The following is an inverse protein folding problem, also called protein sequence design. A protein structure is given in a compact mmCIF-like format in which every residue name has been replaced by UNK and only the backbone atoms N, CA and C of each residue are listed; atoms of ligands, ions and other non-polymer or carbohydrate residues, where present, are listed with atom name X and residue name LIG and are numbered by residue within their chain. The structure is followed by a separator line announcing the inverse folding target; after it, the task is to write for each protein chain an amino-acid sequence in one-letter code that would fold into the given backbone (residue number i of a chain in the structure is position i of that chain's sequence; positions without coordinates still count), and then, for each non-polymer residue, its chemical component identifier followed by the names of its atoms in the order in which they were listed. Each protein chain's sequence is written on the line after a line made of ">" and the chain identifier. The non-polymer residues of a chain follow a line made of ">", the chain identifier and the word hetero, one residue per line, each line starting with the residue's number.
data_IF_520693781263
#
_entry.id   IF_520693781263
#
_cell.length_a   1.000
_cell.length_b   1.000
_cell.length_c   1.000
_cell.angle_alpha   90.00
_cell.angle_beta   90.00
_cell.angle_gamma   90.00
#
_symmetry.space_group_name_H-M   'P 1'
#
loop_
_entity.id
_entity.type
_entity.pdbx_description
1 polymer ?
#
# COMPACT_ATOMS: atom_id res chain seq x y z
N UNK A 1 6.41 52.02 23.33
CA UNK A 1 5.87 50.66 23.12
C UNK A 1 6.41 49.78 22.84
N UNK A 2 6.34 48.39 23.03
CA UNK A 2 6.53 47.17 23.21
C UNK A 2 7.53 46.55 21.65
N UNK A 3 8.61 46.30 22.53
CA UNK A 3 9.11 45.11 22.40
C UNK A 3 8.43 44.18 21.41
N UNK A 4 9.47 43.24 20.66
CA UNK A 4 10.36 42.66 19.96
C UNK A 4 9.85 40.38 20.26
N UNK A 5 10.18 40.05 19.19
CA UNK A 5 10.42 38.92 19.40
C UNK A 5 10.76 38.18 18.21
N UNK A 6 12.08 37.98 18.00
CA UNK A 6 12.67 36.97 16.71
C UNK A 6 12.93 35.95 17.52
N UNK A 7 11.61 35.02 17.67
CA UNK A 7 12.11 33.08 17.96
C UNK A 7 13.22 32.39 16.53
N UNK A 8 14.18 32.49 17.23
CA UNK A 8 15.28 31.92 16.90
C UNK A 8 15.06 30.85 17.34
N UNK A 9 14.32 29.34 16.61
CA UNK A 9 14.56 27.92 17.92
C UNK A 9 16.18 27.86 17.52
N UNK A 10 16.58 27.24 18.67
CA UNK A 10 17.61 26.86 19.21
C UNK A 10 17.78 25.52 18.52
N UNK A 11 19.00 25.03 18.15
CA UNK A 11 19.61 23.72 18.55
C UNK A 11 19.88 23.16 19.79
N UNK A 12 18.89 22.57 20.66
CA UNK A 12 19.57 21.97 21.88
C UNK A 12 20.72 20.63 21.46
N UNK A 13 21.90 20.37 21.05
CA UNK A 13 22.47 19.44 21.20
C UNK A 13 23.00 19.28 22.18
N UNK A 14 22.80 18.11 23.19
CA UNK A 14 22.66 17.31 24.09
C UNK A 14 24.05 16.66 24.16
N UNK A 15 25.30 17.10 24.51
CA UNK A 15 26.19 16.08 24.51
C UNK A 15 26.47 15.34 25.77
N UNK A 16 25.70 14.02 25.32
CA UNK A 16 26.01 12.90 27.00
C UNK A 16 27.32 12.25 26.20
N UNK A 17 28.36 12.27 27.69
CA UNK A 17 29.54 11.67 27.86
C UNK A 17 28.90 10.40 29.09
N UNK A 18 28.82 9.39 28.20
CA UNK A 18 28.51 7.94 29.03
C UNK A 18 30.12 7.00 28.95
N UNK A 19 30.79 6.30 30.06
CA UNK A 19 32.09 5.91 29.75
C UNK A 19 31.52 4.69 29.73
N UNK A 20 32.84 3.70 29.17
CA UNK A 20 32.72 2.49 28.37
C UNK A 20 32.04 1.02 29.28
N UNK A 21 31.34 0.81 28.76
CA UNK A 21 30.97 -1.27 28.07
C UNK A 21 29.81 -1.18 27.30
N UNK A 22 30.69 -1.15 25.77
CA UNK A 22 29.35 -1.62 24.48
C UNK A 22 28.53 -1.27 24.42
N UNK A 23 27.87 0.45 24.24
CA UNK A 23 26.84 0.68 23.88
C UNK A 23 26.63 0.74 22.34
N UNK A 24 27.22 0.16 21.72
CA UNK A 24 27.70 -0.09 20.26
C UNK A 24 25.66 -0.25 19.77
N UNK A 25 25.16 -1.44 20.34
CA UNK A 25 24.05 -1.77 19.79
C UNK A 25 22.86 -1.45 20.03
N UNK A 26 23.09 -0.01 20.92
CA UNK A 26 21.87 0.61 20.76
C UNK A 26 21.95 1.78 20.00
N UNK A 27 23.10 2.31 19.40
CA UNK A 27 23.60 3.24 18.49
C UNK A 27 23.41 2.90 17.11
N UNK A 28 23.13 1.97 17.21
CA UNK A 28 23.42 1.28 15.51
C UNK A 28 21.96 0.65 14.40
N UNK A 29 21.25 1.05 15.43
CA UNK A 29 19.47 0.57 14.81
C UNK A 29 18.50 1.62 15.17
N UNK A 30 19.21 3.13 14.28
CA UNK A 30 18.12 3.93 14.16
C UNK A 30 17.32 4.28 12.89
N UNK A 31 16.52 3.02 12.85
CA UNK A 31 15.51 2.65 11.64
C UNK A 31 13.97 4.06 11.86
N UNK A 32 13.86 4.80 11.32
CA UNK A 32 12.78 5.76 11.60
C UNK A 32 12.35 5.63 10.48
N UNK A 33 11.11 6.16 10.65
CA UNK A 33 9.91 6.42 9.35
C UNK A 33 9.14 7.65 9.16
N UNK A 34 8.79 8.01 8.93
CA UNK A 34 8.56 9.96 8.63
C UNK A 34 6.95 9.72 8.21
N UNK A 35 5.99 10.05 9.24
CA UNK A 35 4.81 9.92 9.12
C UNK A 35 4.34 11.23 9.61
N UNK A 36 2.81 11.46 9.24
CA UNK A 36 2.50 13.17 8.90
C UNK A 36 2.68 13.91 10.43
N UNK A 37 2.37 13.05 11.07
CA UNK A 37 2.65 13.34 12.87
C UNK A 37 4.17 13.32 13.46
N UNK A 38 5.37 13.58 12.97
CA UNK A 38 6.50 13.79 12.66
C UNK A 38 7.79 11.88 12.29
N UNK A 39 8.29 11.71 12.78
CA UNK A 39 9.23 10.90 13.50
C UNK A 39 8.93 10.07 13.91
N UNK A 40 8.72 8.38 13.78
CA UNK A 40 8.55 7.42 14.02
C UNK A 40 9.79 6.54 14.58
N UNK A 41 10.43 6.57 15.80
CA UNK A 41 11.79 5.52 15.95
C UNK A 41 11.04 3.97 16.05
N UNK A 42 11.72 3.26 15.29
CA UNK A 42 11.22 1.57 15.20
C UNK A 42 12.47 1.35 16.05
N UNK A 43 13.70 1.35 16.23
CA UNK A 43 14.50 0.38 16.67
C UNK A 43 14.74 -0.24 16.15
N UNK A 44 15.28 -1.86 16.71
CA UNK A 44 15.69 -2.68 15.78
C UNK A 44 14.13 -3.07 15.27
N UNK A 45 14.14 -3.42 13.87
CA UNK A 45 13.03 -3.94 12.94
C UNK A 45 12.86 -5.51 12.84
N UNK A 46 11.84 -6.04 13.31
CA UNK A 46 12.30 -7.92 13.40
C UNK A 46 11.63 -8.31 12.24
N UNK A 47 10.27 -8.07 11.46
CA UNK A 47 9.45 -8.06 10.47
C UNK A 47 9.08 -7.31 9.89
N UNK A 48 8.84 -7.37 8.40
CA UNK A 48 8.53 -6.32 7.68
C UNK A 48 7.15 -6.90 6.44
N UNK A 49 5.93 -6.26 6.52
CA UNK A 49 5.11 -7.10 5.59
C UNK A 49 4.67 -5.92 4.70
N UNK A 50 4.52 -6.12 3.93
CA UNK A 50 4.36 -5.17 2.62
C UNK A 50 2.70 -5.51 1.83
N UNK A 51 1.58 -5.00 2.36
CA UNK A 51 0.23 -5.16 2.02
C UNK A 51 0.08 -4.57 0.70
N UNK A 52 -0.93 -4.60 -0.02
CA UNK A 52 -2.00 -4.12 -0.82
C UNK A 52 -3.08 -4.81 -0.90
N UNK A 53 -4.06 -3.52 -0.70
CA UNK A 53 -5.48 -3.39 -0.72
C UNK A 53 -6.36 -3.25 -2.13
N UNK A 54 -6.65 -3.50 -2.86
CA UNK A 54 -8.02 -3.31 -3.76
C UNK A 54 -9.17 -3.27 -3.55
N UNK A 55 -9.81 -1.84 -3.97
CA UNK A 55 -10.96 -2.07 -3.66
C UNK A 55 -11.57 -1.89 -5.02
N UNK A 56 -12.88 -2.53 -5.38
CA UNK A 56 -13.47 -2.08 -6.69
C UNK A 56 -14.75 -1.43 -6.20
N UNK A 57 -15.36 -0.56 -6.71
CA UNK A 57 -16.84 -0.14 -6.10
C UNK A 57 -17.46 0.24 -7.62
N UNK A 58 -18.74 -0.07 -7.54
CA UNK A 58 -19.68 0.17 -8.88
C UNK A 58 -20.31 1.98 -8.40
N UNK A 59 -21.60 1.72 -9.48
CA UNK A 59 -21.95 3.46 -9.26
C UNK A 59 -22.61 4.07 -8.02
N UNK A 60 -23.00 2.76 -7.13
CA UNK A 60 -23.78 3.16 -5.84
C UNK A 60 -22.72 3.23 -4.62
N UNK A 61 -21.25 2.85 -4.47
CA UNK A 61 -20.34 2.85 -3.52
C UNK A 61 -20.63 2.43 -2.31
N UNK A 62 -21.17 1.78 -1.93
CA UNK A 62 -21.91 1.37 -0.96
C UNK A 62 -21.83 -0.20 -0.25
N UNK A 63 -21.51 -0.84 -1.41
CA UNK A 63 -20.83 -2.18 -1.55
C UNK A 63 -19.82 -2.28 -2.46
N UNK A 64 -18.61 -2.90 -2.14
CA UNK A 64 -17.51 -3.11 -2.80
C UNK A 64 -18.04 -4.48 -3.79
N UNK A 65 -17.61 -4.16 -4.92
CA UNK A 65 -17.99 -5.23 -5.93
C UNK A 65 -16.92 -6.48 -5.77
N UNK A 66 -15.29 -5.85 -5.44
CA UNK A 66 -14.48 -6.33 -5.04
C UNK A 66 -13.38 -5.92 -3.82
N UNK A 67 -13.02 -6.60 -2.70
CA UNK A 67 -12.38 -6.09 -1.89
C UNK A 67 -11.39 -7.45 -1.09
N UNK A 68 -9.77 -7.03 -2.10
CA UNK A 68 -9.00 -7.63 -1.64
C UNK A 68 -7.66 -7.06 -0.75
N UNK A 69 -6.98 -8.08 0.27
CA UNK A 69 -5.81 -7.78 0.92
C UNK A 69 -4.94 -9.14 1.03
N UNK A 70 -3.69 -8.77 0.04
CA UNK A 70 -3.03 -9.57 0.21
C UNK A 70 -1.34 -8.90 -0.04
N UNK A 71 -0.28 -10.00 0.06
CA UNK A 71 1.09 -9.15 -0.33
C UNK A 71 1.09 -8.71 -1.35
N UNK A 72 1.19 -7.36 -1.54
CA UNK A 72 1.73 -6.60 -2.77
C UNK A 72 2.66 -7.51 -3.81
N UNK A 73 3.04 -8.26 -3.98
CA UNK A 73 3.66 -9.36 -5.10
C UNK A 73 2.77 -10.57 -5.52
N UNK A 74 1.49 -10.46 -4.83
CA UNK A 74 0.48 -11.81 -5.18
C UNK A 74 -0.55 -10.82 -5.68
N UNK A 75 -1.21 -9.31 -4.96
CA UNK A 75 -2.50 -8.87 -4.79
C UNK A 75 -2.93 -9.27 -6.43
N UNK A 76 -2.33 -8.84 -8.00
CA UNK A 76 -2.71 -8.74 -9.47
C UNK A 76 -2.87 -10.22 -9.25
N UNK A 77 -2.44 -11.52 -9.31
CA UNK A 77 -2.89 -12.83 -9.18
C UNK A 77 -4.13 -12.82 -8.51
N UNK A 78 -4.96 -12.48 -7.13
CA UNK A 78 -5.51 -12.69 -6.18
C UNK A 78 -7.36 -12.01 -7.46
N UNK A 79 -6.84 -11.04 -7.09
CA UNK A 79 -7.59 -10.13 -8.13
C UNK A 79 -8.03 -10.70 -10.04
N UNK A 80 -6.64 -11.29 -10.16
CA UNK A 80 -7.19 -11.78 -11.14
C UNK A 80 -8.08 -13.30 -11.43
N UNK A 81 -7.71 -14.25 -10.11
CA UNK A 81 -8.80 -15.58 -9.61
C UNK A 81 -10.05 -15.42 -9.46
N UNK A 82 -10.43 -13.77 -8.52
CA UNK A 82 -11.63 -13.36 -8.28
C UNK A 82 -12.47 -12.83 -9.23
N UNK A 83 -12.15 -12.03 -10.34
CA UNK A 83 -12.38 -11.95 -11.52
C UNK A 83 -12.67 -12.63 -12.37
N UNK A 84 -11.62 -13.86 -12.57
CA UNK A 84 -12.28 -15.03 -13.16
C UNK A 84 -13.73 -15.77 -12.73
N UNK A 85 -13.27 -15.47 -11.28
CA UNK A 85 -14.40 -16.78 -10.74
C UNK A 85 -15.94 -15.89 -11.02
N UNK A 86 -16.40 -14.47 -10.89
CA UNK A 86 -17.19 -13.73 -11.67
C UNK A 86 -17.60 -14.27 -12.53
N UNK A 87 -16.29 -14.29 -14.06
CA UNK A 87 -17.47 -14.64 -14.85
C UNK A 87 -17.30 -15.98 -15.14
N UNK A 88 -16.83 -17.01 -14.51
CA UNK A 88 -17.60 -18.31 -14.49
C UNK A 88 -19.01 -18.18 -14.36
N UNK A 89 -19.02 -17.90 -12.91
CA UNK A 89 -20.38 -17.54 -12.13
C UNK A 89 -21.86 -17.06 -13.33
N UNK A 90 -21.07 -15.74 -14.14
CA UNK A 90 -22.05 -15.27 -14.74
C UNK A 90 -22.25 -15.85 -16.10
N UNK A 91 -21.42 -16.78 -16.37
CA UNK A 91 -21.58 -18.21 -17.62
C UNK A 91 -22.48 -18.86 -16.82
N UNK A 92 -22.47 -19.38 -15.69
CA UNK A 92 -23.32 -20.12 -15.09
C UNK A 92 -25.29 -20.21 -15.72
N UNK A 93 -25.43 -18.71 -15.87
CA UNK A 93 -26.82 -18.36 -16.11
C UNK A 93 -26.87 -17.81 -17.83
N UNK A 94 -25.78 -17.32 -17.95
CA UNK A 94 -25.90 -17.04 -19.75
C UNK A 94 -25.99 -18.29 -20.53
N UNK A 95 -26.98 -18.09 -21.90
CA UNK A 95 -26.96 -18.92 -22.86
C UNK A 95 -26.01 -19.01 -23.68
N UNK A 96 -25.35 -20.09 -24.40
CA UNK A 96 -23.69 -20.52 -24.79
C UNK A 96 -23.04 -19.24 -25.59
N UNK A 97 -23.98 -18.37 -26.36
CA UNK A 97 -24.12 -17.88 -27.61
C UNK A 97 -23.44 -16.18 -26.45
N UNK A 98 -24.18 -15.89 -25.45
CA UNK A 98 -23.48 -14.77 -24.38
C UNK A 98 -22.52 -15.23 -23.52
N UNK A 99 -21.65 -16.28 -23.37
CA UNK A 99 -20.76 -16.67 -22.34
C UNK A 99 -19.43 -15.91 -22.76
N UNK A 100 -19.24 -15.44 -21.94
CA UNK A 100 -17.92 -14.09 -21.38
C UNK A 100 -16.84 -14.91 -21.41
N UNK A 101 -15.93 -14.60 -21.71
CA UNK A 101 -14.57 -14.82 -21.74
C UNK A 101 -13.64 -13.61 -20.78
N UNK A 102 -12.79 -14.22 -19.83
CA UNK A 102 -12.04 -13.53 -18.85
C UNK A 102 -10.86 -12.06 -19.95
N UNK A 103 -10.79 -12.62 -20.81
CA UNK A 103 -10.25 -11.79 -22.17
C UNK A 103 -10.76 -10.22 -22.37
N UNK A 104 -12.04 -10.51 -22.32
CA UNK A 104 -12.79 -10.06 -23.21
C UNK A 104 -14.25 -9.26 -21.60
N UNK A 105 -14.34 -9.69 -20.89
CA UNK A 105 -14.70 -9.33 -19.59
C UNK A 105 -14.68 -7.77 -19.68
N UNK A 106 -15.26 -6.76 -19.13
CA UNK A 106 -15.22 -5.27 -18.94
C UNK A 106 -16.24 -4.79 -17.99
N UNK A 107 -16.00 -3.55 -17.38
CA UNK A 107 -16.99 -3.31 -16.20
C UNK A 107 -18.02 -2.37 -17.18
N UNK A 108 -19.30 -2.69 -17.39
CA UNK A 108 -20.11 -2.36 -17.72
C UNK A 108 -21.28 -1.25 -17.07
N UNK A 109 -20.54 -1.13 -15.93
CA UNK A 109 -20.86 0.19 -14.82
C UNK A 109 -19.64 1.00 -14.85
N UNK A 110 -20.17 2.37 -14.60
CA UNK A 110 -19.28 2.99 -13.78
C UNK A 110 -18.51 2.31 -12.63
N UNK A 111 -16.91 2.22 -12.46
CA UNK A 111 -16.15 1.18 -11.63
C UNK A 111 -15.17 2.76 -10.91
N UNK A 112 -14.59 2.32 -9.75
CA UNK A 112 -13.70 3.00 -9.01
C UNK A 112 -12.45 1.78 -8.15
N UNK A 113 -11.87 2.27 -8.82
CA UNK A 113 -10.70 1.44 -8.35
C UNK A 113 -9.55 2.01 -7.18
N UNK A 114 -9.85 1.76 -5.74
CA UNK A 114 -9.18 2.16 -4.81
C UNK A 114 -7.94 1.17 -4.72
N UNK A 115 -6.62 1.25 -4.56
CA UNK A 115 -5.31 0.87 -3.96
C UNK A 115 -4.95 1.38 -2.85
N UNK A 116 -4.60 1.17 -1.68
CA UNK A 116 -3.93 0.97 -0.80
C UNK A 116 -2.55 0.01 -0.62
N UNK A 117 -1.60 0.81 -0.56
CA UNK A 117 -0.28 0.05 -0.29
C UNK A 117 0.16 0.53 1.28
N UNK A 118 0.07 -0.25 1.94
CA UNK A 118 1.18 -0.31 3.39
C UNK A 118 2.05 -1.07 3.60
N UNK A 119 3.04 -0.57 4.55
CA UNK A 119 3.94 -1.48 5.48
C UNK A 119 3.67 -1.78 6.81
N UNK A 120 3.31 -2.99 7.47
CA UNK A 120 3.73 -3.42 8.80
C UNK A 120 4.92 -3.56 8.75
N UNK A 121 5.27 -2.86 10.60
CA UNK A 121 6.55 -2.95 10.91
C UNK A 121 6.50 -3.66 12.19
N UNK A 122 7.13 -4.69 12.48
CA UNK A 122 7.34 -4.89 13.80
C UNK A 122 8.82 -4.94 14.83
N UNK A 123 8.54 -3.65 15.75
CA UNK A 123 9.82 -3.91 16.11
C UNK A 123 9.84 -3.84 17.63
N UNK A 124 10.97 -3.10 17.85
CA UNK A 124 11.60 -2.91 19.52
C UNK A 124 10.57 -2.12 20.15
N UNK A 125 10.21 -0.94 19.44
CA UNK A 125 9.33 0.10 19.91
C UNK A 125 7.76 0.51 19.35
N UNK A 126 7.85 -0.40 18.46
CA UNK A 126 6.55 -0.03 17.87
C UNK A 126 6.12 -1.62 17.42
N UNK A 127 4.65 -2.29 17.88
CA UNK A 127 3.97 -3.23 17.55
C UNK A 127 3.71 -3.15 16.57
N UNK A 128 3.37 -3.39 15.23
CA UNK A 128 2.34 -3.77 14.33
C UNK A 128 2.03 -2.34 13.75
N UNK A 129 2.99 -1.25 13.90
CA UNK A 129 3.40 -0.48 13.34
C UNK A 129 3.21 0.26 11.59
N UNK A 130 1.85 0.69 11.15
CA UNK A 130 1.62 0.56 9.43
C UNK A 130 1.80 2.21 8.93
N UNK A 131 3.00 1.81 8.14
CA UNK A 131 2.98 3.15 7.40
C UNK A 131 2.01 2.73 5.75
N UNK A 132 1.31 4.07 5.25
CA UNK A 132 1.27 3.92 4.27
C UNK A 132 2.14 4.45 3.34
N UNK A 133 2.46 3.70 2.20
CA UNK A 133 3.16 4.57 1.41
C UNK A 133 2.56 4.89 0.15
N UNK A 134 1.18 4.29 -0.54
CA UNK A 134 0.37 4.80 -1.21
C UNK A 134 -0.93 4.76 -1.36
N UNK A 135 -1.52 5.68 -2.03
CA UNK A 135 -3.24 5.41 -2.06
C UNK A 135 -3.53 6.33 -3.10
N UNK A 136 -3.97 5.12 -4.63
CA UNK A 136 -4.10 5.91 -5.44
C UNK A 136 -5.92 5.23 -5.50
N UNK A 137 -6.85 6.72 -6.57
CA UNK A 137 -8.03 6.30 -6.66
C UNK A 137 -8.24 6.59 -8.32
N UNK A 138 -8.63 5.52 -8.88
CA UNK A 138 -8.69 5.17 -10.68
C UNK A 138 -10.20 5.29 -11.05
N UNK A 139 -11.01 6.44 -11.22
CA UNK A 139 -12.26 5.81 -11.69
C UNK A 139 -12.43 5.95 -13.39
N UNK A 140 -13.02 5.02 -13.68
CA UNK A 140 -13.88 4.34 -14.98
C UNK A 140 -14.67 4.36 -15.40
N UNK A 141 -15.14 5.23 -16.69
CA UNK A 141 -16.49 5.43 -16.96
C UNK A 141 -17.13 3.90 -17.56
N UNK A 142 -18.11 3.83 -17.80
CA UNK A 142 -18.73 2.57 -18.35
C UNK A 142 -18.85 2.90 -19.69
N UNK A 143 -18.71 3.71 -20.48
CA UNK A 143 -18.36 4.20 -22.01
C UNK A 143 -17.09 3.61 -22.27
N UNK A 144 -15.62 3.78 -21.25
CA UNK A 144 -14.44 3.32 -21.42
C UNK A 144 -14.62 1.92 -21.80
N UNK A 145 -15.35 0.71 -21.69
CA UNK A 145 -15.43 -0.29 -21.72
C UNK A 145 -13.75 -0.91 -21.04
N UNK A 146 -13.74 -0.40 -20.27
CA UNK A 146 -12.08 -1.20 -18.97
C UNK A 146 -12.30 -2.38 -18.62
N UNK A 147 -11.07 -3.00 -19.54
CA UNK A 147 -11.50 -4.72 -19.31
C UNK A 147 -10.84 -4.83 -18.48
N UNK A 148 -11.22 -6.38 -17.87
CA UNK A 148 -11.07 -7.31 -17.02
C UNK A 148 -9.28 -7.41 -16.85
N UNK A 149 -8.93 -7.78 -18.06
CA UNK A 149 -7.39 -7.95 -18.31
C UNK A 149 -6.60 -6.48 -18.22
N UNK A 150 -6.91 -5.33 -18.56
CA UNK A 150 -6.63 -4.25 -18.35
C UNK A 150 -6.34 -3.64 -16.71
N UNK A 151 -7.53 -4.18 -15.99
CA UNK A 151 -7.08 -4.06 -14.65
C UNK A 151 -5.66 -4.58 -13.56
N UNK A 152 -5.83 -6.23 -14.27
CA UNK A 152 -5.05 -6.99 -14.10
C UNK A 152 -3.45 -6.10 -14.40
N UNK A 153 -2.99 -5.99 -15.31
CA UNK A 153 -2.26 -5.61 -15.67
C UNK A 153 -1.55 -4.04 -15.09
N UNK A 154 -2.74 -3.24 -14.90
CA UNK A 154 -2.55 -2.17 -13.80
C UNK A 154 -2.09 -2.14 -12.26
N UNK A 155 -2.67 -3.42 -12.06
CA UNK A 155 -2.25 -3.84 -10.92
C UNK A 155 -1.14 -4.33 -11.04
N UNK A 156 -0.14 -4.90 -11.78
CA UNK A 156 0.63 -5.82 -11.59
C UNK A 156 1.88 -4.87 -11.80
N UNK A 157 1.76 -3.71 -12.48
CA UNK A 157 2.59 -2.63 -12.71
C UNK A 157 2.95 -1.87 -11.50
N UNK A 158 1.40 -1.42 -10.80
CA UNK A 158 1.12 -1.18 -9.89
C UNK A 158 2.18 -1.58 -8.41
N UNK A 159 2.19 -3.09 -8.68
CA UNK A 159 2.50 -3.96 -7.38
C UNK A 159 4.30 -4.01 -7.26
N UNK A 160 4.46 -3.97 -8.58
CA UNK A 160 6.06 -3.88 -8.88
C UNK A 160 6.80 -2.20 -8.39
N UNK A 161 6.35 -1.30 -8.89
CA UNK A 161 6.20 0.14 -8.21
C UNK A 161 6.31 0.41 -7.08
N UNK A 162 5.54 -0.38 -6.43
CA UNK A 162 5.26 0.05 -4.67
C UNK A 162 6.66 -1.24 -4.02
N UNK A 163 6.55 -2.48 -5.31
CA UNK A 163 7.62 -3.51 -4.58
C UNK A 163 9.06 -2.51 -4.19
N UNK A 164 8.84 -1.88 -5.31
CA UNK A 164 10.72 -1.30 -5.95
C UNK A 164 10.45 0.18 -4.40
N UNK A 165 9.52 0.79 -4.48
CA UNK A 165 9.12 2.01 -3.65
C UNK A 165 9.82 1.72 -2.31
N UNK A 166 9.18 0.35 -1.80
CA UNK A 166 9.43 -0.57 -0.66
C UNK A 166 11.00 -0.66 0.32
N UNK A 167 11.62 -1.47 -1.12
CA UNK A 167 12.40 -1.89 -0.99
C UNK A 167 13.86 -0.68 -1.09
N UNK A 168 13.35 0.41 -1.76
CA UNK A 168 14.21 1.59 -1.92
C UNK A 168 14.12 2.34 -0.64
N UNK A 169 13.02 2.76 -0.13
CA UNK A 169 12.85 3.89 0.90
C UNK A 169 12.55 3.37 2.19
N UNK A 170 11.75 2.35 2.49
CA UNK A 170 10.91 2.03 3.48
C UNK A 170 11.11 0.95 4.09
N UNK A 171 12.15 -0.29 3.32
CA UNK A 171 12.62 -1.08 3.91
C UNK A 171 13.55 -1.36 4.66
N UNK A 172 13.92 -1.59 5.89
CA UNK A 172 15.26 -1.63 6.93
C UNK A 172 15.81 -3.08 6.81
N UNK A 173 14.73 -3.99 6.63
CA UNK A 173 15.86 -5.75 6.41
C UNK A 173 15.69 -6.01 4.93
N UNK A 174 15.19 -5.30 4.04
CA UNK A 174 15.81 -6.23 2.74
C UNK A 174 15.95 -4.91 1.78
N UNK A 175 17.44 -4.08 2.03
CA UNK A 175 17.39 -3.48 1.07
C UNK A 175 18.17 -3.31 0.28
N UNK A 176 17.76 -3.08 -1.43
CA UNK A 176 18.50 -2.79 -2.68
C UNK A 176 19.26 -2.36 -2.73
#
# INVERSE_FOLDING_TARGET
>A
MKNALIIALGIITGAIVIGGQSFYHLLTSQNIVNVASGEVRLGEVYDEQLTTTVTITGDDNETPILMITDATDQIAKDVKQELAQMVVDANKTLPAHEKMRLETAYFNTNVNIELSTEVEYNSQYQKDMQLTIDETELPHHASEQYHFAEAVDMLNTYASKMDTIYHQNDSFIHKI
#
